data_IF_073101184647
#
_entry.id   IF_073101184647
#
_cell.length_a   1.000
_cell.length_b   1.000
_cell.length_c   1.000
_cell.angle_alpha   90.00
_cell.angle_beta   90.00
_cell.angle_gamma   90.00
#
_symmetry.space_group_name_H-M   'P 1'
#
loop_
_entity.id
_entity.type
_entity.pdbx_description
1 polymer ?
#
# COMPACT_ATOMS: atom_id res chain seq x y z
N UNK A 1 -9.27 12.81 15.63
CA UNK A 1 -8.35 13.23 13.98
C UNK A 1 -7.21 12.40 13.49
N UNK A 2 -6.44 12.97 12.64
CA UNK A 2 -5.06 12.04 12.02
C UNK A 2 -4.16 11.45 13.30
N UNK A 3 -4.15 12.92 13.89
CA UNK A 3 -2.98 12.17 15.14
C UNK A 3 -3.14 11.32 16.13
N UNK A 4 -4.75 10.89 16.63
CA UNK A 4 -5.38 10.14 17.63
C UNK A 4 -5.69 8.80 16.33
N UNK A 5 -5.14 8.68 14.66
CA UNK A 5 -5.64 7.29 14.05
C UNK A 5 -4.72 6.29 14.47
N UNK A 6 -5.27 4.55 14.81
CA UNK A 6 -4.29 3.96 14.94
C UNK A 6 -3.90 3.54 13.76
N UNK A 7 -4.58 3.97 12.38
CA UNK A 7 -4.52 3.21 11.21
C UNK A 7 -5.36 4.39 10.16
N UNK A 8 -4.64 4.68 8.64
CA UNK A 8 -5.25 4.95 7.93
C UNK A 8 -4.94 4.45 6.57
N UNK A 9 -6.47 4.40 5.49
CA UNK A 9 -6.45 3.60 4.41
C UNK A 9 -6.24 4.01 2.82
N UNK A 10 -5.50 4.44 2.54
CA UNK A 10 -5.25 5.53 1.19
C UNK A 10 -5.57 4.81 -0.31
N UNK A 11 -7.28 4.81 -0.51
CA UNK A 11 -7.83 4.44 -1.58
C UNK A 11 -8.10 5.11 -2.42
N UNK A 12 -7.27 6.45 -2.92
CA UNK A 12 -7.84 7.08 -4.27
C UNK A 12 -7.67 6.77 -5.59
N UNK A 13 -7.96 7.52 -6.27
CA UNK A 13 -7.55 7.07 -7.71
C UNK A 13 -6.29 7.17 -7.98
N UNK A 14 -5.10 7.67 -7.44
CA UNK A 14 -3.81 8.24 -7.78
C UNK A 14 -3.07 7.56 -6.72
N UNK A 15 -2.04 6.32 -7.47
CA UNK A 15 -0.88 5.68 -6.26
C UNK A 15 -0.37 6.77 -5.69
N UNK A 16 0.05 7.81 -6.18
CA UNK A 16 1.43 8.93 -5.81
C UNK A 16 0.14 9.46 -4.80
N UNK A 17 -1.18 10.22 -4.88
CA UNK A 17 -1.91 10.05 -3.92
C UNK A 17 -2.00 9.74 -2.69
N UNK A 18 -1.82 8.40 -2.65
CA UNK A 18 -2.44 7.11 -1.61
C UNK A 18 -0.58 7.39 -1.07
N UNK A 19 0.30 6.96 -1.82
CA UNK A 19 1.56 7.07 -1.46
C UNK A 19 2.19 8.33 -0.36
N UNK A 20 1.92 9.43 -1.23
CA UNK A 20 2.08 10.53 0.01
C UNK A 20 1.07 10.88 1.12
N UNK A 21 -0.17 10.41 1.04
CA UNK A 21 -1.13 10.66 2.16
C UNK A 21 -0.42 9.29 3.50
N UNK A 22 0.10 8.40 2.93
CA UNK A 22 0.54 7.50 4.06
C UNK A 22 1.70 8.14 4.85
N UNK A 23 2.73 8.66 3.44
CA UNK A 23 4.04 9.64 4.50
C UNK A 23 3.65 10.97 5.04
N UNK A 24 2.36 11.63 4.73
CA UNK A 24 2.28 13.10 5.86
C UNK A 24 1.97 12.34 6.94
N UNK A 25 0.62 11.10 6.77
CA UNK A 25 0.26 10.65 8.21
C UNK A 25 1.23 10.43 9.10
N UNK A 26 2.55 9.63 8.19
CA UNK A 26 3.48 9.40 9.39
C UNK A 26 4.59 10.57 9.61
N UNK A 27 4.73 11.44 8.94
CA UNK A 27 5.65 12.22 9.35
C UNK A 27 5.06 13.01 10.32
N UNK A 28 3.97 13.52 10.00
CA UNK A 28 3.32 14.83 10.92
C UNK A 28 2.31 14.20 11.90
N UNK A 29 2.27 13.12 12.16
CA UNK A 29 0.56 12.27 12.74
C UNK A 29 1.54 11.26 13.65
N UNK A 30 2.62 10.81 12.96
CA UNK A 30 2.86 9.26 13.51
C UNK A 30 1.68 8.18 13.35
N UNK A 31 0.88 8.04 12.31
CA UNK A 31 0.48 7.12 12.29
C UNK A 31 0.54 5.49 12.07
N UNK A 32 0.56 4.93 13.03
CA UNK A 32 1.20 3.82 13.45
C UNK A 32 1.08 2.70 12.28
N UNK A 33 -0.16 2.84 11.79
CA UNK A 33 -0.61 1.45 10.44
C UNK A 33 -1.00 2.57 9.42
N UNK A 34 -0.25 1.69 8.45
CA UNK A 34 -0.83 2.66 6.79
C UNK A 34 -0.99 1.83 5.61
N UNK A 35 -2.21 1.81 5.21
CA UNK A 35 -2.75 0.30 4.08
C UNK A 35 -2.83 1.54 2.85
N UNK A 36 -1.94 1.34 1.77
CA UNK A 36 -2.19 1.70 0.40
C UNK A 36 -2.53 1.20 -0.65
N UNK A 37 -3.36 1.44 -1.48
CA UNK A 37 -3.93 0.44 -2.64
C UNK A 37 -2.79 1.11 -3.68
N UNK A 38 -2.44 0.16 -4.25
CA UNK A 38 -1.24 0.51 -5.49
C UNK A 38 -1.38 -0.25 -6.45
N UNK A 39 -2.12 0.21 -8.04
CA UNK A 39 -2.56 -0.67 -8.90
C UNK A 39 -0.73 -0.52 -9.90
N UNK A 40 -0.24 0.31 -10.12
CA UNK A 40 0.99 0.51 -10.86
C UNK A 40 1.71 -0.36 -10.86
N UNK A 41 1.88 -1.54 -11.70
CA UNK A 41 3.09 -2.41 -11.36
C UNK A 41 4.56 -2.47 -11.38
N UNK A 42 4.60 -0.88 -12.00
CA UNK A 42 6.29 -0.86 -11.86
C UNK A 42 6.81 -0.34 -10.33
N UNK A 43 5.66 0.32 -9.52
CA UNK A 43 5.89 0.32 -8.43
C UNK A 43 5.91 -0.77 -7.33
N UNK A 44 5.17 -2.32 -7.71
CA UNK A 44 5.23 -3.32 -6.87
C UNK A 44 6.60 -4.88 -7.64
N UNK A 45 7.50 -3.57 -8.57
CA UNK A 45 8.85 -4.41 -9.33
C UNK A 45 9.39 -4.72 -7.72
N UNK A 46 10.28 -6.33 -7.55
CA UNK A 46 10.72 -6.42 -6.66
C UNK A 46 12.12 -5.65 -6.89
N UNK A 47 12.64 -5.03 -7.66
CA UNK A 47 13.56 -4.09 -7.93
C UNK A 47 13.76 -2.62 -7.49
N UNK A 48 12.64 -2.24 -6.74
CA UNK A 48 11.46 -1.20 -5.91
C UNK A 48 11.44 -1.54 -4.71
N UNK A 49 11.50 -2.95 -4.25
CA UNK A 49 11.03 -3.76 -2.50
C UNK A 49 11.21 -2.66 -1.38
N UNK A 50 12.93 -1.59 -1.91
CA UNK A 50 13.52 -0.96 -0.91
C UNK A 50 12.50 0.86 -0.81
N UNK A 51 11.63 0.41 -1.74
CA UNK A 51 10.60 1.60 -1.73
C UNK A 51 9.94 1.92 -0.67
N UNK A 52 9.23 1.05 -0.27
CA UNK A 52 8.28 0.50 0.99
C UNK A 52 8.71 0.39 2.39
N UNK A 53 8.38 0.74 3.13
CA UNK A 53 9.43 0.94 4.53
C UNK A 53 9.59 2.14 5.35
N UNK A 54 9.73 1.99 6.19
CA UNK A 54 9.55 3.58 7.37
C UNK A 54 10.70 4.05 7.28
N UNK A 55 11.68 4.10 6.27
CA UNK A 55 13.00 4.95 6.73
C UNK A 55 12.78 5.96 5.11
N UNK A 56 11.36 4.93 4.30
CA UNK A 56 11.51 5.74 2.82
C UNK A 56 10.28 5.92 2.76
N UNK A 57 9.28 5.41 2.05
CA UNK A 57 7.87 5.46 1.59
C UNK A 57 7.22 4.48 3.20
N UNK A 58 6.54 4.96 3.93
CA UNK A 58 6.09 4.15 5.36
C UNK A 58 4.96 4.07 5.01
N UNK A 59 4.53 3.03 4.00
CA UNK A 59 3.61 1.94 3.84
C UNK A 59 3.85 0.35 4.31
N UNK A 60 3.06 0.10 5.37
CA UNK A 60 2.95 -1.09 5.93
C UNK A 60 2.10 -2.42 5.15
N UNK A 61 0.89 -1.62 4.21
CA UNK A 61 0.53 -2.88 3.52
C UNK A 61 0.12 -2.26 2.52
N UNK A 62 0.31 -3.56 1.54
CA UNK A 62 -0.34 -3.00 -0.19
C UNK A 62 -1.20 -3.49 -0.62
N UNK A 63 -2.51 -2.64 -1.11
CA UNK A 63 -3.44 -3.57 -2.03
C UNK A 63 -3.47 -3.58 -2.97
N UNK A 64 -2.81 -4.66 -3.89
CA UNK A 64 -2.79 -4.43 -5.63
C UNK A 64 -3.59 -5.58 -6.05
N UNK A 65 -5.26 -5.06 -6.25
CA UNK A 65 -6.39 -5.67 -6.85
C UNK A 65 -6.32 -6.35 -8.45
N UNK A 66 -5.46 -5.94 -8.82
CA UNK A 66 -4.72 -6.38 -9.76
C UNK A 66 -3.98 -7.96 -9.36
N UNK A 67 -3.60 -8.00 -8.47
CA UNK A 67 -1.90 -8.87 -8.22
C UNK A 67 -3.36 -9.74 -7.63
N UNK A 68 -3.76 -9.50 -6.60
CA UNK A 68 -4.96 -10.53 -5.75
C UNK A 68 -5.90 -10.81 -7.08
N UNK A 69 -6.84 -10.41 -7.62
CA UNK A 69 -7.53 -11.00 -8.49
C UNK A 69 -6.55 -11.87 -9.35
N UNK A 70 -5.52 -11.65 -9.99
CA UNK A 70 -4.45 -13.05 -10.24
C UNK A 70 -4.32 -13.95 -9.65
N UNK A 71 -3.81 -13.64 -8.33
CA UNK A 71 -3.40 -14.93 -7.15
C UNK A 71 -4.64 -15.65 -6.92
N UNK A 72 -6.03 -14.77 -6.83
CA UNK A 72 -7.32 -15.72 -6.34
C UNK A 72 -7.82 -17.00 -7.25
N UNK A 73 -7.29 -16.50 -8.68
CA UNK A 73 -8.06 -17.02 -10.08
C UNK A 73 -6.61 -18.20 -10.03
N UNK A 74 -5.65 -17.89 -10.35
CA UNK A 74 -4.55 -19.05 -10.15
C UNK A 74 -4.84 -20.04 -9.17
N UNK A 75 -4.78 -19.41 -8.02
CA UNK A 75 -5.68 -20.69 -6.70
C UNK A 75 -7.06 -21.20 -6.97
N UNK A 76 -7.94 -21.02 -7.20
CA UNK A 76 -9.63 -20.98 -8.17
C UNK A 76 -8.98 -22.47 -8.97
N UNK A 77 -7.98 -22.45 -10.04
CA UNK A 77 -7.55 -23.25 -11.30
C UNK A 77 -6.33 -24.46 -10.40
N UNK A 78 -5.79 -24.65 -9.55
CA UNK A 78 -4.60 -24.91 -8.48
C UNK A 78 -5.99 -26.02 -7.65
N UNK A 79 -7.00 -25.71 -6.95
CA UNK A 79 -7.45 -26.64 -6.66
C UNK A 79 -8.72 -27.13 -7.14
N UNK A 80 -8.39 -28.72 -7.14
CA UNK A 80 -9.29 -29.49 -7.62
C UNK A 80 -10.66 -29.27 -7.99
#
# INVERSE_FOLDING_TARGET
GAREADMIIAVTYSDEVNMIACQIAHTLFNVPTKIARIRASGYLDPRYSDLFGRHHMPIDVIISPEREVSEAIMQRMSTP
#
